data_IF_345549817728
#
_entry.id   IF_345549817728
#
_cell.length_a   1.000
_cell.length_b   1.000
_cell.length_c   1.000
_cell.angle_alpha   90.00
_cell.angle_beta   90.00
_cell.angle_gamma   90.00
#
_symmetry.space_group_name_H-M   'P 1'
#
loop_
_entity.id
_entity.type
_entity.pdbx_description
1 polymer ?
#
# COMPACT_ATOMS: atom_id res chain seq x y z
N UNK A 1 22.65 -1.11 63.29
CA UNK A 1 23.07 -1.74 62.08
C UNK A 1 22.27 -1.26 60.36
N UNK A 2 23.13 -0.08 59.76
CA UNK A 2 22.76 0.57 58.77
C UNK A 2 22.77 -0.45 57.59
N UNK A 3 22.04 -0.63 56.70
CA UNK A 3 21.86 -1.31 55.66
C UNK A 3 21.28 -0.28 54.02
N UNK A 4 22.00 0.32 53.71
CA UNK A 4 21.78 0.40 52.45
C UNK A 4 22.04 0.01 50.91
N UNK A 5 20.90 -0.56 50.44
CA UNK A 5 21.33 -1.47 48.84
C UNK A 5 21.36 0.45 47.91
N UNK A 6 22.57 0.60 47.93
CA UNK A 6 22.65 2.00 46.55
C UNK A 6 22.43 1.14 45.28
N UNK A 7 21.75 1.39 44.45
CA UNK A 7 22.33 1.07 43.27
C UNK A 7 22.87 1.74 42.45
N UNK A 8 23.84 1.90 42.15
CA UNK A 8 24.55 2.55 40.90
C UNK A 8 24.23 2.64 39.41
N UNK A 9 23.48 3.10 39.07
CA UNK A 9 23.40 2.85 37.57
C UNK A 9 24.29 4.14 36.74
N UNK A 10 25.59 3.53 35.86
CA UNK A 10 26.01 4.06 35.02
C UNK A 10 25.18 4.17 33.98
N UNK A 11 24.78 5.65 33.21
CA UNK A 11 24.29 5.75 32.55
C UNK A 11 25.61 5.99 31.31
N UNK A 12 26.11 5.19 30.06
CA UNK A 12 26.88 5.24 29.03
C UNK A 12 26.05 5.87 27.77
N UNK A 13 26.07 6.90 27.23
CA UNK A 13 25.65 7.29 26.28
C UNK A 13 26.46 6.92 24.86
N UNK A 14 25.90 5.69 23.98
CA UNK A 14 26.66 5.27 22.70
C UNK A 14 27.02 6.36 22.29
N UNK A 15 28.16 6.23 21.15
CA UNK A 15 28.85 7.36 20.60
C UNK A 15 28.38 7.17 19.09
N UNK A 16 27.20 6.11 19.04
CA UNK A 16 26.66 5.83 17.42
C UNK A 16 25.35 6.01 17.76
N UNK A 17 24.64 5.97 16.48
CA UNK A 17 22.96 6.31 16.40
C UNK A 17 22.36 5.04 16.37
N UNK A 18 21.10 5.32 17.32
CA UNK A 18 20.45 4.16 17.79
C UNK A 18 19.06 4.35 17.87
N UNK A 19 17.95 3.74 18.60
CA UNK A 19 16.44 3.88 18.52
C UNK A 19 15.88 4.18 16.96
N UNK A 20 15.66 3.82 15.69
CA UNK A 20 15.54 4.04 14.21
C UNK A 20 14.12 4.32 14.45
N UNK A 21 13.78 5.18 13.65
CA UNK A 21 12.00 5.43 13.08
C UNK A 21 11.96 5.41 11.65
N UNK A 22 11.70 4.54 10.96
CA UNK A 22 10.94 3.29 11.29
C UNK A 22 11.52 2.29 12.30
N UNK A 23 10.55 1.50 13.21
CA UNK A 23 11.66 0.43 13.75
C UNK A 23 12.18 -0.78 13.17
N UNK A 24 13.67 -0.97 13.81
CA UNK A 24 14.62 -2.04 13.10
C UNK A 24 13.73 -3.76 12.48
N UNK A 25 13.28 -3.93 11.56
CA UNK A 25 12.41 -5.02 10.96
C UNK A 25 11.02 -4.62 11.07
N UNK A 26 10.50 -3.49 11.00
CA UNK A 26 9.54 -3.02 10.57
C UNK A 26 8.81 -3.44 9.10
N UNK A 27 7.42 -4.36 9.33
CA UNK A 27 6.66 -4.84 8.13
C UNK A 27 6.25 -3.57 8.06
N UNK A 28 5.22 -3.46 6.82
CA UNK A 28 4.11 -2.59 6.26
C UNK A 28 4.49 -1.23 7.02
N UNK A 29 5.75 -0.73 6.62
CA UNK A 29 5.87 1.13 7.34
C UNK A 29 4.37 1.53 6.23
N UNK A 30 3.96 2.04 6.66
CA UNK A 30 2.44 3.00 5.56
C UNK A 30 3.23 3.68 4.98
N UNK A 31 3.08 4.05 3.40
CA UNK A 31 3.39 5.03 2.65
C UNK A 31 2.06 6.14 2.26
N UNK A 32 0.98 5.73 2.86
CA UNK A 32 0.07 6.42 2.84
C UNK A 32 -1.17 5.66 1.98
N UNK A 33 -2.26 6.05 1.60
CA UNK A 33 -3.14 4.97 0.25
C UNK A 33 -2.92 6.34 -0.85
N UNK A 34 -3.43 5.42 -1.92
CA UNK A 34 -3.42 5.92 -2.78
C UNK A 34 -3.69 7.34 -3.47
N UNK A 35 -5.68 7.40 -2.57
CA UNK A 35 -5.82 8.83 -2.37
C UNK A 35 -5.00 9.89 -1.37
N UNK A 36 -4.36 8.98 -0.42
CA UNK A 36 -4.36 9.94 0.47
C UNK A 36 -2.62 9.64 0.87
N UNK A 37 -1.44 10.06 -0.25
CA UNK A 37 -0.01 9.36 0.26
C UNK A 37 0.48 10.23 1.60
N UNK A 38 1.35 9.63 2.43
CA UNK A 38 2.06 9.83 2.93
C UNK A 38 4.09 9.82 3.13
N UNK A 39 3.98 10.77 3.45
CA UNK A 39 5.62 11.15 3.50
C UNK A 39 6.92 9.95 4.22
N UNK A 40 7.39 9.33 3.99
CA UNK A 40 7.80 8.36 5.20
C UNK A 40 9.25 9.24 5.02
N UNK A 41 9.20 9.47 6.47
CA UNK A 41 10.78 10.19 7.04
C UNK A 41 11.63 9.19 8.02
N UNK A 42 12.99 9.11 8.23
CA UNK A 42 13.65 8.55 8.46
C UNK A 42 13.57 9.12 10.46
N UNK A 43 14.11 8.46 11.26
CA UNK A 43 14.26 9.28 12.48
C UNK A 43 15.68 8.14 13.43
N UNK A 44 16.30 9.23 14.04
CA UNK A 44 17.20 8.61 15.02
C UNK A 44 17.87 9.34 15.70
N UNK A 45 18.19 8.41 17.22
CA UNK A 45 18.47 9.18 17.94
C UNK A 45 20.11 9.22 17.88
N UNK A 46 20.56 10.50 18.34
CA UNK A 46 22.06 10.61 17.73
C UNK A 46 23.08 10.20 19.33
N UNK A 47 24.08 9.56 18.26
CA UNK A 47 25.09 9.55 18.84
C UNK A 47 25.33 10.15 20.06
N UNK A 48 26.68 10.30 21.21
CA UNK A 48 27.17 11.22 21.94
C UNK A 48 27.79 11.71 21.14
N UNK A 49 27.62 13.58 21.65
CA UNK A 49 28.85 14.51 20.72
C UNK A 49 28.74 14.72 18.96
N UNK A 50 27.68 13.97 18.08
CA UNK A 50 27.47 13.40 17.02
C UNK A 50 27.41 15.52 16.53
N UNK A 51 27.97 15.83 15.58
CA UNK A 51 27.86 16.98 14.98
C UNK A 51 27.28 16.98 13.60
N UNK A 52 27.17 16.41 12.79
CA UNK A 52 26.69 15.37 11.63
C UNK A 52 26.05 13.99 11.43
N UNK A 53 25.13 13.49 10.59
CA UNK A 53 24.85 12.07 10.10
C UNK A 53 24.57 12.07 8.83
N UNK A 54 25.95 11.38 8.42
CA UNK A 54 25.82 10.17 7.30
C UNK A 54 24.40 9.23 7.08
N UNK A 55 23.98 9.47 6.45
CA UNK A 55 22.48 8.38 6.15
C UNK A 55 22.83 7.68 4.94
N UNK A 56 22.90 6.69 4.97
CA UNK A 56 23.17 5.39 4.10
C UNK A 56 21.83 4.81 3.73
N UNK A 57 20.74 5.14 2.84
CA UNK A 57 20.17 3.94 2.50
C UNK A 57 20.10 3.64 1.07
N UNK A 58 19.70 2.51 1.03
CA UNK A 58 19.58 1.41 -0.34
C UNK A 58 18.41 -0.03 0.20
N UNK A 59 18.51 -0.30 -1.02
CA UNK A 59 17.68 -1.44 -1.70
C UNK A 59 18.72 -2.80 -1.63
N UNK A 60 19.91 -2.99 -1.66
CA UNK A 60 21.19 -3.72 -1.39
C UNK A 60 21.70 -3.40 -0.24
N UNK A 61 21.83 -4.55 0.59
CA UNK A 61 22.19 -4.58 2.04
C UNK A 61 23.40 -4.42 2.29
N UNK A 62 24.21 -5.33 1.56
CA UNK A 62 25.63 -5.08 1.53
C UNK A 62 26.21 -3.99 1.29
N UNK A 63 25.92 -3.21 -0.08
CA UNK A 63 25.98 -1.80 -0.12
C UNK A 63 26.27 -0.84 1.05
N UNK A 64 24.84 -1.51 1.85
CA UNK A 64 24.90 -0.18 3.26
C UNK A 64 26.16 -0.93 4.02
N UNK A 65 26.30 -1.93 4.04
CA UNK A 65 26.96 -2.66 4.91
C UNK A 65 28.56 -2.17 4.85
N UNK A 66 28.76 -2.28 3.60
CA UNK A 66 30.49 -2.03 3.61
C UNK A 66 30.70 -0.45 2.98
N UNK A 67 29.20 0.53 3.29
CA UNK A 67 29.50 1.77 3.55
C UNK A 67 29.33 2.38 1.30
N UNK A 68 29.08 1.73 0.80
CA UNK A 68 29.12 1.55 -0.77
C UNK A 68 28.06 2.88 -1.63
N UNK A 69 27.32 2.30 -0.53
CA UNK A 69 25.86 3.09 -0.57
C UNK A 69 25.70 4.63 -0.76
N UNK A 70 25.13 5.39 -1.57
CA UNK A 70 25.16 6.66 -1.33
C UNK A 70 24.61 7.35 0.05
N UNK A 71 24.97 8.37 0.26
CA UNK A 71 24.61 8.75 1.63
C UNK A 71 24.64 10.56 1.16
N UNK A 72 23.89 10.38 2.62
CA UNK A 72 23.59 11.97 2.07
C UNK A 72 23.88 12.85 4.17
N UNK A 73 24.46 13.90 3.97
CA UNK A 73 25.13 14.36 4.91
C UNK A 73 23.86 15.45 5.82
N UNK A 74 23.38 14.98 7.08
CA UNK A 74 22.30 15.98 7.62
C UNK A 74 22.77 16.33 8.97
N UNK A 75 22.42 17.66 9.22
CA UNK A 75 22.58 18.24 10.96
C UNK A 75 21.41 17.65 11.78
N UNK A 76 20.17 17.45 11.28
CA UNK A 76 19.04 16.85 12.19
C UNK A 76 19.06 15.59 12.32
N UNK A 77 18.12 14.86 13.11
CA UNK A 77 18.20 13.12 13.84
C UNK A 77 17.19 12.88 12.79
N UNK A 78 16.58 13.42 11.70
CA UNK A 78 15.80 13.14 10.42
C UNK A 78 16.27 12.77 9.15
N UNK A 79 15.47 11.93 8.02
CA UNK A 79 15.73 12.33 7.07
C UNK A 79 15.19 12.11 6.23
N UNK A 80 14.09 12.68 5.40
CA UNK A 80 13.02 12.62 3.96
C UNK A 80 12.48 13.64 3.86
N UNK A 81 11.27 14.06 3.38
CA UNK A 81 11.16 12.55 2.62
C UNK A 81 11.32 11.95 1.82
N UNK A 82 10.81 10.27 1.73
CA UNK A 82 12.03 9.34 0.92
C UNK A 82 10.38 8.98 0.39
N UNK A 83 10.90 8.99 -0.84
CA UNK A 83 10.21 8.28 -2.07
C UNK A 83 11.03 6.58 -2.67
N UNK A 84 9.56 6.22 -1.63
CA UNK A 84 9.90 4.65 -1.78
C UNK A 84 8.66 3.40 -2.74
N UNK A 85 9.59 2.65 -3.09
CA UNK A 85 8.58 1.60 -3.96
C UNK A 85 7.72 0.73 -2.78
N UNK A 86 6.49 0.25 -3.21
CA UNK A 86 5.92 -0.54 -2.64
C UNK A 86 6.43 -2.42 -2.68
N UNK A 87 6.28 -3.42 -1.62
CA UNK A 87 7.28 -4.34 -1.46
C UNK A 87 8.50 -4.34 -1.20
N UNK A 88 8.60 -3.54 -0.87
CA UNK A 88 10.46 -3.10 -0.56
C UNK A 88 11.21 -2.96 0.22
N UNK A 89 11.65 -3.68 0.58
CA UNK A 89 12.56 -3.85 1.90
C UNK A 89 13.95 -2.79 1.75
N UNK A 90 13.74 -1.38 2.40
CA UNK A 90 14.94 -0.56 2.69
C UNK A 90 16.23 -0.88 3.84
N UNK A 91 17.37 -0.82 3.64
CA UNK A 91 18.13 -1.26 4.66
C UNK A 91 19.13 0.09 4.70
N UNK A 92 19.41 0.63 5.92
CA UNK A 92 20.02 2.03 6.25
C UNK A 92 20.58 1.87 7.40
N UNK A 93 21.90 2.71 7.08
CA UNK A 93 22.37 3.07 8.49
C UNK A 93 23.11 4.30 8.84
N UNK A 94 23.19 4.90 10.15
CA UNK A 94 23.64 6.14 9.97
C UNK A 94 25.45 6.47 10.73
N UNK A 95 25.92 6.99 9.85
CA UNK A 95 27.64 6.94 10.35
C UNK A 95 27.18 8.61 11.54
N UNK A 96 27.47 8.51 12.29
CA UNK A 96 27.72 9.57 13.63
C UNK A 96 29.44 10.20 13.34
N UNK A 97 29.23 11.95 12.71
CA UNK A 97 30.67 12.30 12.77
C UNK A 97 30.88 14.25 13.41
N UNK A 98 31.99 13.63 14.46
CA UNK A 98 32.36 14.91 14.88
C UNK A 98 33.99 14.82 14.20
N UNK A 99 34.63 15.84 13.98
CA UNK A 99 36.16 16.25 12.98
C UNK A 99 36.81 16.49 14.22
N UNK A 100 36.34 16.72 15.49
CA UNK A 100 36.63 16.60 16.95
C UNK A 100 37.43 15.73 17.46
N UNK A 101 36.81 14.24 17.40
CA UNK A 101 37.18 13.35 17.85
C UNK A 101 38.14 12.31 17.59
N UNK A 102 38.83 11.32 18.49
CA UNK A 102 38.97 10.30 17.70
C UNK A 102 38.68 8.73 18.45
N UNK A 103 37.93 7.74 17.04
CA UNK A 103 37.87 8.16 15.47
C UNK A 103 36.64 9.36 15.57
N UNK A 104 36.99 9.96 14.10
CA UNK A 104 35.77 11.36 13.76
C UNK A 104 34.54 10.10 13.17
N UNK A 105 34.10 9.41 13.53
CA UNK A 105 33.15 8.45 12.91
C UNK A 105 33.19 7.45 13.36
N UNK A 106 31.36 7.25 13.93
CA UNK A 106 30.94 6.16 14.29
C UNK A 106 29.77 5.64 13.52
N UNK A 107 29.96 4.37 12.80
CA UNK A 107 28.57 3.65 12.59
C UNK A 107 27.62 2.90 13.53
N UNK A 108 26.13 2.68 13.00
CA UNK A 108 25.29 2.86 13.60
C UNK A 108 25.19 0.66 13.43
N UNK A 109 24.34 0.42 14.11
CA UNK A 109 23.56 -1.07 13.75
C UNK A 109 22.94 -0.92 11.92
N UNK A 110 22.88 -1.59 11.43
CA UNK A 110 22.06 -1.93 9.75
C UNK A 110 20.88 -2.10 10.44
N UNK A 111 20.08 -0.97 9.65
CA UNK A 111 18.10 -0.95 10.31
C UNK A 111 17.54 -1.30 9.13
N UNK A 112 16.69 -1.91 9.01
CA UNK A 112 15.71 -2.41 7.88
C UNK A 112 14.19 -1.99 7.93
N UNK A 113 13.41 -1.79 7.03
CA UNK A 113 12.04 -1.96 6.86
C UNK A 113 11.59 -2.29 5.48
N UNK A 114 10.34 -2.55 5.93
CA UNK A 114 9.56 -3.19 4.50
C UNK A 114 8.32 -2.52 4.26
N UNK A 115 8.25 -1.61 2.87
CA UNK A 115 7.02 -0.84 2.40
C UNK A 115 5.69 -2.28 2.29
N UNK A 116 4.47 -1.49 2.31
CA UNK A 116 3.41 -2.58 2.15
C UNK A 116 3.21 -3.03 0.99
N UNK A 117 2.76 -4.20 0.35
CA UNK A 117 2.84 -4.87 -1.08
C UNK A 117 1.98 -3.55 -1.98
N UNK A 118 0.69 -3.02 -1.50
CA UNK A 118 -0.27 -3.02 -2.51
C UNK A 118 -0.82 -1.64 -1.84
N UNK A 119 -1.28 -0.88 -2.83
CA UNK A 119 -2.38 0.49 -2.40
C UNK A 119 -3.70 -0.64 -2.18
N UNK A 120 -4.65 -0.23 -1.82
CA UNK A 120 -6.25 -0.39 -1.81
C UNK A 120 -6.73 0.09 -2.75
N UNK A 121 -7.27 -0.02 -3.59
CA UNK A 121 -8.30 1.11 -4.57
C UNK A 121 -10.04 1.13 -4.35
N UNK A 122 -10.17 -0.11 -3.92
CA UNK A 122 -11.60 -0.22 -3.00
C UNK A 122 -11.81 -1.71 -2.70
N UNK A 123 -11.63 -1.88 -1.56
CA UNK A 123 -12.19 -3.15 -0.81
C UNK A 123 -13.14 -3.48 -0.52
N UNK A 124 -14.45 -2.52 -1.20
CA UNK A 124 -15.68 -2.37 -0.58
C UNK A 124 -16.20 -2.53 1.36
N UNK A 125 -15.18 -2.44 1.92
CA UNK A 125 -15.98 -2.41 3.40
C UNK A 125 -16.25 -1.15 3.90
N UNK A 126 -16.13 -0.03 3.34
CA UNK A 126 -16.71 1.43 3.95
C UNK A 126 -18.54 1.51 3.02
N UNK A 127 -18.94 0.64 2.26
CA UNK A 127 -20.72 0.76 1.95
C UNK A 127 -21.04 0.25 3.26
N UNK A 128 -22.89 0.48 3.19
CA UNK A 128 -23.58 0.03 3.88
C UNK A 128 -24.85 -0.26 3.71
N UNK A 129 -25.76 -0.46 4.19
CA UNK A 129 -27.49 -0.69 3.92
C UNK A 129 -28.20 0.87 4.10
N UNK A 130 -27.37 1.82 4.37
CA UNK A 130 -28.27 3.57 4.62
C UNK A 130 -27.58 4.71 3.73
N UNK A 131 -28.60 5.47 3.54
CA UNK A 131 -28.17 6.63 2.40
C UNK A 131 -26.57 7.67 3.71
N UNK A 132 -26.45 8.04 2.71
CA UNK A 132 -25.49 7.79 1.43
C UNK A 132 -24.59 6.78 0.89
N UNK A 133 -24.31 5.89 2.08
CA UNK A 133 -23.15 5.08 1.61
C UNK A 133 -23.25 3.59 1.07
N UNK A 134 -24.74 3.27 0.66
CA UNK A 134 -25.44 2.29 -0.38
C UNK A 134 -23.93 2.24 -1.25
N UNK A 135 -23.43 0.69 -1.94
CA UNK A 135 -22.85 0.79 -2.93
C UNK A 135 -23.23 1.12 -4.20
N UNK A 136 -24.24 1.25 -4.41
CA UNK A 136 -24.83 1.87 -5.81
C UNK A 136 -24.96 2.85 -5.99
N UNK A 137 -24.71 3.69 -4.68
CA UNK A 137 -24.72 5.36 -4.94
C UNK A 137 -23.02 5.41 -5.08
N UNK A 138 -22.34 5.00 -4.78
CA UNK A 138 -20.56 5.08 -5.16
C UNK A 138 -19.98 4.72 -6.55
N UNK A 139 -20.79 3.28 -6.88
CA UNK A 139 -20.63 2.77 -8.28
C UNK A 139 -21.82 2.69 -8.84
N UNK A 140 -21.94 3.45 -9.73
CA UNK A 140 -23.11 3.86 -10.88
C UNK A 140 -23.48 2.52 -11.78
N UNK A 141 -24.78 2.27 -11.78
CA UNK A 141 -25.09 1.14 -12.49
C UNK A 141 -25.96 1.51 -13.41
N UNK A 142 -27.06 0.38 -13.94
CA UNK A 142 -27.84 0.29 -14.76
C UNK A 142 -29.00 0.96 -14.73
N UNK A 143 -29.32 1.40 -12.92
CA UNK A 143 -30.73 1.58 -12.50
C UNK A 143 -31.41 2.82 -13.30
N UNK A 144 -30.47 3.69 -13.02
CA UNK A 144 -31.13 5.09 -14.39
C UNK A 144 -30.56 5.01 -15.71
N UNK A 145 -30.27 3.89 -16.13
CA UNK A 145 -29.35 3.88 -17.62
C UNK A 145 -29.99 2.71 -18.57
N UNK A 146 -30.67 2.73 -19.18
CA UNK A 146 -31.71 1.78 -19.86
C UNK A 146 -30.42 0.95 -21.13
N UNK A 147 -29.30 1.71 -21.44
CA UNK A 147 -28.03 1.12 -22.14
C UNK A 147 -27.54 0.40 -21.02
N UNK A 148 -27.13 0.91 -20.29
CA UNK A 148 -26.22 -0.37 -19.25
C UNK A 148 -27.15 -1.52 -18.37
N UNK A 149 -26.78 -2.59 -18.61
CA UNK A 149 -27.22 -3.60 -18.11
C UNK A 149 -27.28 -4.15 -16.52
N UNK A 150 -26.11 -3.79 -16.32
CA UNK A 150 -25.47 -3.99 -14.58
C UNK A 150 -26.50 -3.69 -13.47
N UNK A 151 -26.20 -4.23 -12.92
CA UNK A 151 -26.51 -4.16 -11.00
C UNK A 151 -25.37 -4.24 -10.57
N UNK A 152 -25.07 -3.45 -9.23
CA UNK A 152 -24.10 -3.53 -8.69
C UNK A 152 -24.57 -4.04 -6.76
N UNK A 153 -25.08 -3.86 -7.38
CA UNK A 153 -26.70 -4.69 -5.59
C UNK A 153 -27.11 -6.03 -5.57
N UNK A 154 -27.47 -6.28 -4.65
CA UNK A 154 -28.78 -7.42 -4.07
C UNK A 154 -29.74 -7.14 -4.43
N UNK A 155 -30.62 -7.89 -4.59
CA UNK A 155 -32.18 -7.39 -4.65
C UNK A 155 -32.82 -7.07 -3.20
N UNK A 156 -32.27 -6.77 -2.25
CA UNK A 156 -32.71 -6.44 -1.12
C UNK A 156 -31.71 -6.58 -0.06
N UNK A 157 -31.37 -5.84 1.05
CA UNK A 157 -30.18 -5.58 1.85
C UNK A 157 -29.93 -7.01 2.17
N UNK A 158 -28.80 -7.09 2.31
CA UNK A 158 -27.70 -6.34 2.83
C UNK A 158 -27.66 -6.30 0.70
N UNK A 159 -27.17 -4.55 0.70
CA UNK A 159 -27.10 -4.41 -0.59
C UNK A 159 -25.45 -5.03 -1.42
N UNK A 160 -24.27 -5.11 -0.51
CA UNK A 160 -23.32 -5.58 -1.08
C UNK A 160 -23.28 -7.06 -0.47
N UNK A 161 -22.89 -7.48 -1.12
CA UNK A 161 -22.61 -10.04 -0.97
C UNK A 161 -21.96 -9.83 0.33
N UNK A 162 -22.43 -10.69 0.98
CA UNK A 162 -22.04 -10.92 2.60
C UNK A 162 -21.66 -12.67 2.69
N UNK A 163 -22.15 -13.24 1.88
CA UNK A 163 -21.98 -14.66 2.15
C UNK A 163 -20.66 -14.97 0.97
N UNK A 164 -20.07 -14.51 -0.06
CA UNK A 164 -19.16 -14.35 -1.31
C UNK A 164 -18.09 -13.43 -0.99
N UNK A 165 -17.39 -13.50 -0.29
CA UNK A 165 -16.27 -12.52 0.25
C UNK A 165 -14.76 -13.48 0.25
N UNK A 166 -14.13 -12.32 -0.30
CA UNK A 166 -12.34 -12.55 -0.68
C UNK A 166 -11.78 -12.28 0.60
N UNK A 167 -11.94 -10.87 1.22
CA UNK A 167 -11.74 -10.74 2.57
C UNK A 167 -12.43 -9.89 3.18
N UNK A 168 -11.78 -9.09 4.32
CA UNK A 168 -13.61 -8.72 5.12
C UNK A 168 -14.43 -9.25 5.38
N UNK A 169 -15.66 -7.84 5.35
CA UNK A 169 -16.81 -8.69 5.70
C UNK A 169 -18.02 -8.31 4.49
N UNK A 170 -17.95 -8.06 3.06
CA UNK A 170 -18.22 -8.26 1.57
C UNK A 170 -17.24 -7.76 0.62
N UNK A 171 -18.12 -8.02 -0.19
CA UNK A 171 -17.88 -7.42 -2.02
C UNK A 171 -19.12 -7.01 -2.35
N UNK A 172 -18.50 -6.57 -3.44
CA UNK A 172 -19.30 -6.36 -4.93
C UNK A 172 -20.20 -7.23 -5.41
N UNK A 173 -21.65 -7.20 -5.79
CA UNK A 173 -21.97 -8.17 -6.32
C UNK A 173 -21.86 -7.62 -7.76
N UNK A 174 -21.90 -8.51 -9.29
CA UNK A 174 -21.95 -7.83 -10.01
C UNK A 174 -22.53 -8.64 -10.96
N UNK A 175 -23.88 -8.61 -11.59
CA UNK A 175 -24.95 -8.78 -12.07
C UNK A 175 -25.12 -8.26 -13.41
N UNK A 176 -25.18 -8.67 -14.55
CA UNK A 176 -25.55 -8.54 -16.21
C UNK A 176 -26.11 -9.00 -16.82
N UNK A 177 -26.49 -7.97 -17.68
CA UNK A 177 -27.87 -8.21 -18.73
C UNK A 177 -28.22 -7.35 -19.73
N UNK A 178 -27.52 -7.96 -21.01
CA UNK A 178 -27.17 -7.11 -22.19
C UNK A 178 -28.85 -7.35 -22.92
N UNK A 179 -30.02 -7.25 -22.77
CA UNK A 179 -31.25 -7.20 -23.36
C UNK A 179 -31.87 -6.23 -22.98
N UNK A 180 -33.02 -5.86 -23.96
CA UNK A 180 -34.27 -5.11 -23.35
C UNK A 180 -34.17 -3.51 -23.94
N UNK A 181 -32.40 -3.54 -24.22
CA UNK A 181 -32.33 -1.75 -24.77
C UNK A 181 -30.84 -1.72 -24.26
N UNK A 182 -29.87 -2.75 -23.38
CA UNK A 182 -28.92 -2.50 -23.01
C UNK A 182 -27.71 -3.29 -23.55
N UNK A 183 -26.89 -2.10 -24.11
CA UNK A 183 -25.56 -2.78 -24.93
C UNK A 183 -24.72 -3.11 -24.02
N UNK A 184 -23.99 -2.15 -23.00
CA UNK A 184 -23.15 -3.13 -22.19
C UNK A 184 -23.35 -3.04 -20.93
N UNK A 185 -23.11 -3.55 -19.84
CA UNK A 185 -22.79 -3.86 -18.22
C UNK A 185 -21.74 -3.39 -17.49
N UNK A 186 -21.96 -2.02 -16.94
CA UNK A 186 -20.58 -1.87 -16.36
C UNK A 186 -21.22 -1.15 -14.75
N UNK A 187 -20.18 -1.40 -13.75
CA UNK A 187 -20.35 -0.69 -12.67
C UNK A 187 -19.24 0.45 -12.82
N UNK A 188 -19.73 1.67 -12.12
CA UNK A 188 -18.87 3.10 -12.57
C UNK A 188 -18.76 3.77 -11.42
N UNK A 189 -16.90 3.82 -10.81
CA UNK A 189 -17.69 4.85 -10.21
C UNK A 189 -16.26 6.09 -10.91
N UNK A 190 -16.84 7.49 -10.23
CA UNK A 190 -15.38 8.31 -10.51
C UNK A 190 -15.16 8.45 -9.25
N UNK A 191 -13.39 8.72 -8.48
CA UNK A 191 -13.09 9.07 -7.75
C UNK A 191 -13.24 11.10 -7.51
N UNK A 192 -13.77 11.25 -6.18
CA UNK A 192 -13.68 12.97 -6.15
C UNK A 192 -12.21 13.30 -6.64
N UNK A 193 -11.29 12.87 -5.99
CA UNK A 193 -10.25 13.05 -6.31
C UNK A 193 -9.40 12.18 -6.80
N UNK A 194 -8.72 13.11 -7.92
CA UNK A 194 -7.93 12.35 -9.24
C UNK A 194 -6.83 11.33 -8.36
N UNK A 195 -6.99 9.91 -8.50
CA UNK A 195 -5.79 9.14 -7.94
C UNK A 195 -4.58 8.82 -9.20
N UNK A 196 -3.45 8.59 -8.38
CA UNK A 196 -2.33 8.17 -9.32
C UNK A 196 -2.18 6.76 -9.10
N UNK A 197 -2.30 5.85 -9.71
CA UNK A 197 -2.43 4.55 -9.64
C UNK A 197 -0.82 3.76 -10.02
N UNK A 198 -0.03 4.83 -11.03
CA UNK A 198 1.52 4.81 -11.01
C UNK A 198 2.53 4.79 -9.95
N UNK A 199 2.19 5.83 -9.26
CA UNK A 199 2.65 5.58 -7.80
C UNK A 199 3.55 4.56 -7.49
N UNK A 200 4.63 5.17 -6.74
CA UNK A 200 5.21 4.18 -6.06
C UNK A 200 6.01 2.81 -6.65
N UNK A 201 6.15 3.08 -7.77
CA UNK A 201 6.39 1.99 -8.65
C UNK A 201 5.40 0.91 -9.33
N UNK A 202 4.19 1.21 -8.78
CA UNK A 202 3.44 0.20 -9.27
C UNK A 202 3.11 0.03 -10.65
N UNK A 203 3.03 -1.18 -11.08
CA UNK A 203 2.49 -1.74 -12.46
C UNK A 203 1.64 -2.71 -12.48
N UNK A 204 1.29 -2.77 -11.89
CA UNK A 204 -0.31 -4.12 -11.63
C UNK A 204 -0.98 -3.01 -10.90
N UNK A 205 -2.59 -3.18 -11.82
CA UNK A 205 -3.43 -3.25 -10.74
C UNK A 205 -4.08 -5.12 -10.80
N UNK A 206 -4.69 -5.41 -9.39
CA UNK A 206 -4.53 -6.93 -9.30
C UNK A 206 -6.86 -6.12 -8.54
N UNK A 207 -7.32 -6.98 -10.05
CA UNK A 207 -8.97 -7.25 -9.62
C UNK A 207 -8.95 -8.99 -9.36
N UNK A 208 -9.56 -8.98 -8.24
CA UNK A 208 -10.33 -10.24 -7.70
C UNK A 208 -11.62 -10.33 -8.39
N UNK A 209 -12.47 -11.70 -8.66
CA UNK A 209 -13.35 -11.50 -9.06
C UNK A 209 -14.18 -13.32 -8.66
N UNK A 210 -15.15 -13.32 -8.60
CA UNK A 210 -16.07 -14.75 -8.69
C UNK A 210 -16.80 -14.85 -9.65
N UNK A 211 -16.21 -16.43 -10.24
CA UNK A 211 -17.39 -16.67 -11.26
C UNK A 211 -18.99 -17.31 -10.68
N UNK A 212 -19.81 -17.19 -11.58
CA UNK A 212 -20.96 -18.33 -11.26
C UNK A 212 -21.05 -19.24 -12.35
N UNK A 213 -21.09 -20.39 -12.12
CA UNK A 213 -21.74 -21.70 -12.93
C UNK A 213 -22.30 -21.26 -14.12
N UNK A 214 -22.58 -21.22 -15.30
CA UNK A 214 -23.23 -20.95 -16.66
C UNK A 214 -22.72 -20.07 -17.03
N UNK A 215 -22.13 -18.82 -16.42
CA UNK A 215 -21.70 -17.93 -17.13
C UNK A 215 -21.28 -17.71 -18.28
N UNK A 216 -21.36 -17.33 -19.33
CA UNK A 216 -20.55 -16.88 -20.85
C UNK A 216 -20.22 -15.61 -21.19
N UNK A 217 -20.01 -14.85 -20.20
CA UNK A 217 -20.19 -13.01 -20.20
C UNK A 217 -18.85 -13.04 -20.53
N UNK A 218 -17.95 -12.04 -20.52
CA UNK A 218 -16.61 -11.55 -20.84
C UNK A 218 -16.41 -10.30 -19.70
N UNK A 219 -15.43 -10.13 -19.60
CA UNK A 219 -15.08 -9.50 -18.28
C UNK A 219 -14.14 -8.60 -18.80
N UNK A 220 -14.08 -6.84 -18.27
CA UNK A 220 -12.99 -5.96 -18.38
C UNK A 220 -13.40 -5.06 -17.68
N UNK A 221 -11.74 -4.53 -17.65
CA UNK A 221 -11.63 -3.27 -16.49
C UNK A 221 -11.76 -2.00 -17.85
N UNK A 222 -11.88 -0.98 -17.38
CA UNK A 222 -12.38 0.60 -18.34
C UNK A 222 -11.69 1.15 -17.45
N UNK A 223 -10.26 2.16 -17.39
CA UNK A 223 -9.71 3.56 -16.54
C UNK A 223 -9.65 4.35 -17.00
N UNK A 224 -10.16 5.15 -17.40
CA UNK A 224 -10.11 6.49 -18.37
C UNK A 224 -10.40 6.54 -19.67
N UNK A 225 -11.57 6.20 -20.15
CA UNK A 225 -11.80 4.97 -21.54
C UNK A 225 -11.12 4.54 -22.13
N UNK A 226 -9.55 4.02 -21.37
CA UNK A 226 -9.07 2.63 -21.36
C UNK A 226 -9.42 1.45 -21.40
N UNK A 227 -10.19 0.57 -22.17
CA UNK A 227 -10.59 -0.74 -21.79
C UNK A 227 -9.75 -1.88 -22.18
N UNK A 228 -9.67 -3.08 -20.77
CA UNK A 228 -8.70 -3.68 -21.29
C UNK A 228 -9.60 -5.22 -21.12
N UNK A 229 -9.77 -5.94 -21.93
CA UNK A 229 -10.28 -7.42 -21.35
C UNK A 229 -9.75 -8.02 -20.89
N UNK A 230 -10.51 -8.80 -20.25
CA UNK A 230 -10.02 -10.27 -19.87
C UNK A 230 -9.32 -10.95 -20.42
N UNK A 231 -7.93 -11.17 -19.87
CA UNK A 231 -6.59 -12.30 -20.90
C UNK A 231 -6.46 -13.14 -20.54
N UNK A 232 -7.22 -14.00 -18.99
CA UNK A 232 -6.99 -15.36 -18.84
C UNK A 232 -8.07 -16.14 -18.96
N UNK A 233 -8.15 -16.98 -18.73
CA UNK A 233 -8.85 -18.38 -19.34
C UNK A 233 -10.25 -18.07 -19.31
N UNK A 234 -11.36 -17.91 -20.38
CA UNK A 234 -13.12 -17.82 -20.19
C UNK A 234 -13.87 -18.47 -19.19
N UNK A 235 -13.51 -20.12 -18.82
CA UNK A 235 -13.81 -20.34 -18.30
C UNK A 235 -13.53 -20.33 -16.60
N UNK A 236 -12.82 -19.71 -16.37
CA UNK A 236 -12.79 -18.49 -14.75
C UNK A 236 -14.24 -17.75 -14.48
N UNK A 237 -14.33 -17.03 -15.38
CA UNK A 237 -15.92 -16.24 -15.07
C UNK A 237 -17.39 -17.38 -14.75
N UNK A 238 -16.86 -18.92 -15.28
CA UNK A 238 -17.51 -19.69 -14.82
C UNK A 238 -17.77 -20.29 -13.47
N UNK A 239 -16.68 -20.49 -12.84
CA UNK A 239 -15.81 -21.11 -11.72
C UNK A 239 -16.22 -20.31 -10.59
N UNK A 240 -16.53 -21.31 -9.19
CA UNK A 240 -16.98 -21.17 -8.06
C UNK A 240 -15.63 -20.87 -7.45
N UNK A 241 -15.42 -19.87 -7.44
CA UNK A 241 -13.70 -19.37 -6.72
C UNK A 241 -12.94 -18.52 -7.13
N UNK A 242 -12.64 -17.34 -6.09
CA UNK A 242 -11.85 -16.25 -6.09
C UNK A 242 -10.77 -16.63 -7.25
N UNK A 243 -11.01 -15.31 -8.13
CA UNK A 243 -9.67 -15.51 -9.33
C UNK A 243 -9.45 -14.05 -9.15
N UNK A 244 -7.91 -14.41 -9.37
CA UNK A 244 -6.56 -13.02 -9.53
C UNK A 244 -6.96 -12.43 -10.89
N UNK A 245 -6.80 -11.16 -11.34
CA UNK A 245 -6.84 -10.55 -12.55
C UNK A 245 -5.80 -9.74 -12.58
N UNK A 246 -4.44 -10.05 -12.77
CA UNK A 246 -3.32 -9.17 -12.81
C UNK A 246 -3.20 -8.36 -14.16
N UNK A 247 -3.59 -7.07 -14.26
CA UNK A 247 -3.58 -6.05 -14.98
C UNK A 247 -2.35 -5.22 -15.21
N UNK A 248 -2.04 -5.65 -16.31
CA UNK A 248 -0.71 -4.38 -16.67
C UNK A 248 -1.16 -2.71 -16.37
N UNK A 249 -0.38 -2.15 -16.25
CA UNK A 249 -0.95 -0.90 -15.80
C UNK A 249 -0.40 -0.03 -16.85
N UNK A 250 0.53 -0.19 -17.56
CA UNK A 250 1.38 0.44 -19.15
C UNK A 250 0.32 0.74 -19.86
N UNK A 251 -0.90 -0.06 -20.29
CA UNK A 251 -1.98 0.69 -21.07
C UNK A 251 -2.85 1.80 -20.38
N UNK A 252 -3.10 2.22 -19.31
CA UNK A 252 -3.82 3.34 -18.69
C UNK A 252 -3.27 4.85 -18.81
#
# INVERSE_FOLDING_TARGET
PLFGLSEVRFFSIPVFAREPQPESEATDVSIGTIDEPVDVTLGWRAGRDAVTHDVYLSTDEQAVIDGNAPFTTVAETSYGPLSLDLGTTYYWKINEVNEAETPTTWQSEIWNFTTPEYFVVDDFEDYNDWPPDEIFNAWIDGYYDPANGALVSNAAPPWAETAIVRGGEQAMPLFYSNTGGATYSEGERTFAVPQDWAKAGVKTLALYFYGTGGNTGQLYVEVNDTKVPYDGDASNLARAGWQAWNIDMAPF
#
